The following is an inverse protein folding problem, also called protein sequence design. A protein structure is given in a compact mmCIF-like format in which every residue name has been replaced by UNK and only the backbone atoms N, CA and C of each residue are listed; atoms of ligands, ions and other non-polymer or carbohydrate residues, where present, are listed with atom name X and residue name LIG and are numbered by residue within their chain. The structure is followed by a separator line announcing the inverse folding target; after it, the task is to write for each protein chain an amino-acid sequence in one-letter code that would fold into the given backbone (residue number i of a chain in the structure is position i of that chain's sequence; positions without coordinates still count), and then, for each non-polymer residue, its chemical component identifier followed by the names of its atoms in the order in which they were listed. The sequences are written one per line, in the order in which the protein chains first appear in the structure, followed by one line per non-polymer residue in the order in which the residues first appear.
data_IF_582272169066
#
_entry.id   IF_582272169066
#
_cell.length_a   1.000
_cell.length_b   1.000
_cell.length_c   1.000
_cell.angle_alpha   90.00
_cell.angle_beta   90.00
_cell.angle_gamma   90.00
#
_symmetry.space_group_name_H-M   'P 1'
#
loop_
_entity.id
_entity.type
_entity.pdbx_description
1 polymer ?
#
# COMPACT_ATOMS: atom_id res chain seq x y z
N UNK A 1 -16.24 -19.69 -25.80
CA UNK A 1 -16.31 -18.97 -25.02
C UNK A 1 -14.11 -17.94 -25.17
N UNK A 2 -14.37 -16.90 -25.21
CA UNK A 2 -13.38 -16.26 -26.05
C UNK A 2 -12.24 -16.13 -24.57
N UNK A 3 -11.48 -17.25 -24.66
CA UNK A 3 -10.71 -16.55 -23.90
C UNK A 3 -9.51 -15.28 -24.19
N UNK A 4 -9.89 -13.82 -23.78
CA UNK A 4 -9.20 -13.09 -24.19
C UNK A 4 -7.77 -12.94 -23.21
N UNK A 5 -6.68 -13.68 -24.02
CA UNK A 5 -5.37 -13.66 -23.17
C UNK A 5 -5.02 -12.40 -22.66
N UNK A 6 -5.54 -11.26 -21.77
CA UNK A 6 -4.93 -10.18 -21.63
C UNK A 6 -3.58 -9.94 -21.14
N UNK A 7 -2.87 -9.45 -21.88
CA UNK A 7 -1.54 -9.34 -21.57
C UNK A 7 -1.13 -8.82 -20.28
N UNK A 8 -0.09 -9.39 -19.72
CA UNK A 8 -0.43 -8.95 -18.63
C UNK A 8 0.68 -7.59 -17.97
N UNK A 9 -0.45 -6.70 -17.37
CA UNK A 9 0.54 -5.59 -17.84
C UNK A 9 2.16 -5.07 -16.59
N UNK A 10 1.91 -6.34 -15.68
CA UNK A 10 3.16 -6.18 -15.09
C UNK A 10 4.23 -6.95 -15.39
N UNK A 11 5.19 -6.04 -15.57
CA UNK A 11 6.46 -6.24 -15.49
C UNK A 11 7.83 -6.28 -14.31
N UNK A 12 8.54 -7.54 -14.43
CA UNK A 12 9.54 -7.52 -13.46
C UNK A 12 10.79 -7.63 -14.10
N UNK A 13 11.88 -6.95 -13.74
CA UNK A 13 13.46 -6.73 -14.05
C UNK A 13 14.19 -6.71 -12.87
N UNK A 14 15.47 -8.00 -12.94
CA UNK A 14 16.17 -8.24 -12.38
C UNK A 14 17.38 -7.05 -12.43
N UNK A 15 18.22 -6.61 -11.87
CA UNK A 15 19.18 -6.18 -12.08
C UNK A 15 20.17 -5.62 -11.28
N UNK A 16 21.52 -5.91 -11.91
CA UNK A 16 22.88 -6.01 -10.96
C UNK A 16 22.65 -4.26 -10.35
N UNK A 17 23.17 -4.25 -8.97
CA UNK A 17 23.48 -2.64 -8.79
C UNK A 17 24.51 -2.00 -9.65
N UNK A 18 25.24 -2.63 -10.86
CA UNK A 18 25.86 -1.84 -11.81
C UNK A 18 25.14 -1.54 -13.12
N UNK A 19 24.34 -2.25 -13.44
CA UNK A 19 23.40 -2.20 -14.57
C UNK A 19 22.37 -0.64 -14.14
N UNK A 20 21.91 -0.83 -12.28
CA UNK A 20 21.22 0.23 -12.41
C UNK A 20 21.75 1.66 -12.06
N UNK A 21 23.28 1.53 -11.67
CA UNK A 21 23.77 2.32 -11.67
C UNK A 21 24.08 3.21 -13.24
N UNK A 22 24.36 2.67 -14.57
CA UNK A 22 23.92 3.23 -15.86
C UNK A 22 22.70 3.81 -16.01
N UNK A 23 21.69 3.05 -15.13
CA UNK A 23 20.32 3.22 -15.38
C UNK A 23 20.56 4.87 -15.17
N UNK A 24 21.10 5.50 -13.66
CA UNK A 24 21.01 6.64 -13.03
C UNK A 24 22.01 7.89 -13.62
N UNK A 25 23.28 6.84 -14.51
CA UNK A 25 24.11 7.96 -15.25
C UNK A 25 23.30 8.35 -16.86
N UNK A 26 22.29 7.34 -17.13
CA UNK A 26 21.60 7.67 -18.35
C UNK A 26 21.09 8.84 -18.19
N UNK A 27 19.82 8.88 -16.96
CA UNK A 27 19.27 9.83 -16.60
C UNK A 27 19.58 11.29 -16.56
N UNK A 28 20.32 10.79 -15.15
CA UNK A 28 21.55 12.14 -15.36
C UNK A 28 21.89 13.37 -16.53
N UNK A 29 22.76 12.18 -17.57
CA UNK A 29 23.35 13.12 -18.69
C UNK A 29 21.50 13.42 -19.59
N UNK A 30 20.16 12.68 -19.32
CA UNK A 30 19.36 13.67 -20.15
C UNK A 30 18.65 14.53 -19.46
N UNK A 31 18.86 14.78 -18.09
CA UNK A 31 18.04 15.77 -16.79
C UNK A 31 19.47 16.73 -17.06
N UNK A 32 20.46 16.89 -17.68
CA UNK A 32 21.46 17.73 -17.30
C UNK A 32 21.76 18.73 -18.97
N UNK A 33 20.93 19.25 -19.62
CA UNK A 33 21.50 20.28 -20.83
C UNK A 33 21.75 21.45 -20.26
N UNK A 34 23.10 21.86 -20.55
CA UNK A 34 23.90 23.15 -20.29
C UNK A 34 22.98 23.94 -19.09
N UNK A 35 24.14 24.56 -18.26
CA UNK A 35 24.05 25.77 -17.46
C UNK A 35 23.21 26.70 -17.47
N UNK A 36 22.39 26.47 -16.22
CA UNK A 36 22.20 27.93 -15.29
C UNK A 36 21.75 27.86 -14.45
N UNK A 37 21.55 28.55 -13.28
CA UNK A 37 21.12 28.78 -11.80
C UNK A 37 19.76 28.31 -11.71
N UNK A 38 19.12 27.82 -11.00
CA UNK A 38 18.04 27.91 -10.59
C UNK A 38 17.05 27.74 -10.80
N UNK A 39 16.22 26.30 -10.02
CA UNK A 39 14.69 25.46 -10.55
C UNK A 39 14.95 24.40 -10.55
N UNK A 40 14.64 23.40 -10.02
CA UNK A 40 14.21 21.99 -10.24
C UNK A 40 12.86 21.85 -10.98
N UNK A 41 11.81 23.05 -11.20
CA UNK A 41 10.44 23.16 -11.43
C UNK A 41 10.86 23.32 -13.24
N UNK A 42 12.12 24.24 -13.86
CA UNK A 42 12.55 24.41 -14.97
C UNK A 42 12.87 23.89 -16.02
N UNK A 43 13.99 22.64 -15.20
CA UNK A 43 14.60 21.70 -15.94
C UNK A 43 13.57 20.31 -16.00
N UNK A 44 12.23 20.31 -14.87
CA UNK A 44 11.12 19.19 -15.41
C UNK A 44 10.44 20.03 -16.67
N UNK A 45 9.96 21.18 -16.84
CA UNK A 45 9.36 21.84 -17.97
C UNK A 45 9.87 21.86 -18.98
N UNK A 46 11.05 21.71 -19.29
CA UNK A 46 12.37 21.92 -20.31
C UNK A 46 12.01 19.99 -20.76
N UNK A 47 12.04 19.10 -19.93
CA UNK A 47 11.60 17.46 -19.93
C UNK A 47 10.37 17.27 -20.74
N UNK A 48 9.74 18.11 -20.44
CA UNK A 48 8.16 17.63 -20.96
C UNK A 48 7.97 18.15 -22.38
N UNK A 49 8.74 19.48 -22.61
CA UNK A 49 8.87 20.11 -23.94
C UNK A 49 9.43 18.72 -24.90
N UNK A 50 10.74 18.59 -24.55
CA UNK A 50 11.49 17.45 -25.17
C UNK A 50 10.53 15.96 -25.49
N UNK A 51 10.30 15.61 -24.20
CA UNK A 51 9.19 13.97 -24.59
C UNK A 51 7.62 14.41 -26.00
N UNK A 52 6.72 15.51 -25.52
CA UNK A 52 6.20 16.14 -26.31
C UNK A 52 6.90 16.21 -28.16
N UNK A 53 7.77 16.85 -27.79
CA UNK A 53 8.80 16.84 -29.24
C UNK A 53 8.55 15.08 -29.63
N UNK A 54 9.29 14.67 -28.90
CA UNK A 54 9.54 13.04 -29.21
C UNK A 54 8.16 12.28 -29.43
N UNK A 55 7.09 12.33 -28.89
CA UNK A 55 5.82 12.10 -29.17
C UNK A 55 5.05 12.27 -30.38
N UNK A 56 5.61 13.61 -31.23
CA UNK A 56 5.45 14.19 -31.96
C UNK A 56 6.03 13.37 -33.51
N UNK A 57 6.97 13.18 -33.07
CA UNK A 57 7.33 13.11 -34.72
C UNK A 57 7.32 11.28 -34.72
N UNK A 58 6.58 11.25 -35.97
CA UNK A 58 5.87 10.00 -36.37
C UNK A 58 7.96 9.36 -36.94
N UNK A 59 8.18 7.76 -36.44
CA UNK A 59 9.01 6.96 -37.32
C UNK A 59 9.25 7.13 -38.57
N UNK A 60 9.85 8.02 -39.02
CA UNK A 60 10.73 7.81 -40.31
C UNK A 60 12.13 7.01 -40.59
N UNK A 61 11.96 5.72 -40.98
CA UNK A 61 12.97 5.01 -41.38
C UNK A 61 13.92 5.41 -41.99
N UNK A 62 15.20 5.42 -41.07
CA UNK A 62 16.76 5.67 -41.73
C UNK A 62 17.44 4.84 -41.17
N UNK A 63 17.30 3.59 -41.93
CA UNK A 63 18.77 2.76 -42.26
C UNK A 63 20.23 3.37 -42.00
N UNK A 64 20.53 3.41 -41.20
CA UNK A 64 22.32 4.24 -41.13
C UNK A 64 23.33 2.76 -40.21
N UNK A 65 23.67 2.46 -41.07
CA UNK A 65 25.33 1.38 -40.36
C UNK A 65 26.00 2.45 -39.03
N UNK A 66 25.93 1.56 -37.80
CA UNK A 66 26.81 1.93 -37.31
C UNK A 66 27.75 0.83 -36.36
N UNK A 67 29.60 0.74 -36.90
CA UNK A 67 30.44 0.05 -36.11
C UNK A 67 30.59 0.91 -35.14
N UNK A 68 30.73 0.74 -33.72
CA UNK A 68 31.26 1.43 -32.86
C UNK A 68 30.88 0.14 -31.31
N UNK A 69 32.12 -0.03 -30.94
CA UNK A 69 32.42 -1.08 -29.92
C UNK A 69 32.24 -0.36 -28.56
N UNK A 70 30.69 -0.51 -27.52
CA UNK A 70 31.04 0.32 -26.40
C UNK A 70 29.84 -0.51 -25.99
N UNK A 71 29.74 -1.55 -24.58
CA UNK A 71 28.77 -1.79 -24.01
C UNK A 71 27.69 -0.95 -23.85
N UNK A 72 26.67 -1.71 -24.50
CA UNK A 72 25.41 -0.56 -24.97
C UNK A 72 25.10 -0.48 -23.49
N UNK A 73 24.39 1.00 -23.35
CA UNK A 73 23.76 1.14 -22.20
C UNK A 73 22.39 0.74 -22.18
N UNK A 74 21.98 0.07 -21.39
CA UNK A 74 20.63 -1.00 -20.63
C UNK A 74 19.82 -0.30 -21.01
N UNK A 75 19.74 1.18 -20.55
CA UNK A 75 18.37 2.18 -20.55
C UNK A 75 17.93 2.57 -21.98
N UNK A 76 18.55 2.36 -22.83
CA UNK A 76 18.16 2.50 -24.21
C UNK A 76 17.54 1.74 -24.66
N UNK A 77 17.19 0.17 -24.59
CA UNK A 77 16.79 -0.35 -24.96
C UNK A 77 15.11 -0.63 -24.03
N UNK A 78 15.94 -0.53 -22.61
CA UNK A 78 14.20 -0.30 -21.80
C UNK A 78 13.35 0.57 -21.84
N UNK A 79 14.00 1.83 -22.12
CA UNK A 79 13.27 2.93 -22.82
C UNK A 79 12.38 2.96 -23.96
N UNK A 80 13.02 2.51 -24.76
CA UNK A 80 11.83 1.61 -26.17
C UNK A 80 11.21 0.83 -25.38
N UNK A 81 11.15 0.02 -24.79
CA UNK A 81 10.33 -0.98 -24.82
C UNK A 81 9.44 -0.19 -23.81
N UNK A 82 9.50 0.51 -23.04
CA UNK A 82 8.48 1.35 -22.16
C UNK A 82 8.08 2.17 -22.68
N UNK A 83 8.11 2.80 -23.70
CA UNK A 83 7.56 3.78 -24.94
C UNK A 83 7.12 3.40 -25.47
N UNK A 84 6.79 1.50 -25.90
CA UNK A 84 6.12 1.01 -26.88
C UNK A 84 4.58 0.60 -26.15
N UNK A 85 4.40 0.38 -24.90
CA UNK A 85 2.97 0.13 -24.72
C UNK A 85 2.83 1.10 -22.80
N UNK A 86 2.49 2.31 -23.14
CA UNK A 86 2.16 2.74 -21.69
C UNK A 86 1.26 2.66 -20.61
N UNK A 87 0.72 1.29 -21.01
CA UNK A 87 -0.31 0.75 -19.87
C UNK A 87 0.66 -0.59 -18.87
N UNK A 88 2.05 -0.30 -19.31
CA UNK A 88 2.72 -1.57 -18.54
C UNK A 88 3.61 -1.01 -17.40
N UNK A 89 2.89 -1.35 -16.36
CA UNK A 89 4.05 -1.39 -14.74
C UNK A 89 5.29 -1.99 -14.80
N UNK A 90 6.48 -1.55 -15.14
CA UNK A 90 7.28 -2.04 -14.78
C UNK A 90 8.07 -2.19 -13.27
N UNK A 91 8.85 -3.03 -12.39
CA UNK A 91 9.14 -2.94 -11.60
C UNK A 91 10.20 -3.44 -11.62
N UNK A 92 11.63 -2.59 -11.45
CA UNK A 92 12.96 -3.22 -11.55
C UNK A 92 13.48 -3.67 -9.78
N UNK A 93 13.77 -4.68 -9.75
CA UNK A 93 14.44 -5.23 -8.55
C UNK A 93 16.12 -5.46 -8.72
N UNK A 94 16.61 -4.46 -7.95
CA UNK A 94 18.44 -4.16 -7.85
C UNK A 94 18.58 -5.10 -6.70
N UNK A 95 20.13 -5.89 -7.23
CA UNK A 95 20.37 -6.76 -6.16
C UNK A 95 22.11 -6.71 -6.43
N UNK A 96 22.81 -6.60 -5.39
CA UNK A 96 24.18 -6.53 -5.42
C UNK A 96 24.49 -7.87 -5.51
N UNK A 97 24.96 -8.04 -6.90
CA UNK A 97 25.37 -10.07 -6.68
C UNK A 97 27.13 -10.32 -6.55
N UNK A 98 27.27 -9.81 -5.52
CA UNK A 98 28.43 -10.32 -5.22
C UNK A 98 28.13 -11.46 -4.04
N UNK A 99 28.46 -12.73 -4.72
CA UNK A 99 28.18 -14.47 -3.74
C UNK A 99 29.45 -14.49 -2.76
N UNK A 100 28.92 -13.88 -1.59
CA UNK A 100 29.79 -13.93 -0.54
C UNK A 100 30.13 -14.99 0.64
N UNK A 101 30.18 -15.42 0.04
CA UNK A 101 30.34 -16.78 0.82
C UNK A 101 31.66 -16.51 2.00
N UNK A 102 31.82 -15.43 2.66
CA UNK A 102 32.30 -15.17 3.54
C UNK A 102 32.35 -13.63 4.26
N UNK A 103 31.79 -13.11 4.73
CA UNK A 103 32.04 -12.40 5.99
C UNK A 103 30.74 -12.36 6.65
N UNK A 104 31.28 -12.68 8.00
CA UNK A 104 29.89 -11.93 9.17
C UNK A 104 30.47 -10.35 9.64
N UNK A 105 30.03 -10.11 8.84
CA UNK A 105 30.50 -8.23 8.63
C UNK A 105 29.08 -7.39 8.50
N UNK A 106 28.37 -6.71 9.36
CA UNK A 106 27.41 -5.49 9.30
C UNK A 106 27.15 -5.20 7.58
N UNK A 107 26.27 -5.31 7.39
CA UNK A 107 25.46 -5.57 5.84
C UNK A 107 25.45 -3.41 5.79
N UNK A 108 26.12 -3.37 5.50
CA UNK A 108 25.65 -1.65 5.06
C UNK A 108 24.77 -2.16 3.83
N UNK A 109 23.11 -1.22 4.43
CA UNK A 109 22.20 -1.28 3.12
C UNK A 109 23.00 -0.93 1.81
N UNK A 110 22.14 -1.99 0.47
CA UNK A 110 22.84 -1.45 -0.91
C UNK A 110 22.55 -0.22 -0.77
N UNK A 111 21.66 0.93 -0.27
CA UNK A 111 21.62 2.43 -0.84
C UNK A 111 23.05 3.00 -0.40
N UNK A 112 23.73 2.50 0.41
CA UNK A 112 25.32 3.76 0.91
C UNK A 112 26.21 2.83 0.18
N UNK A 113 26.63 1.80 -0.72
CA UNK A 113 27.54 1.69 -1.62
C UNK A 113 28.34 2.12 -2.66
N UNK A 114 27.35 3.27 -3.08
CA UNK A 114 27.64 3.84 -4.09
C UNK A 114 28.41 5.17 -4.22
N UNK A 115 29.81 6.02 -4.17
CA UNK A 115 30.00 7.06 -3.88
C UNK A 115 29.42 8.43 -5.26
N UNK A 116 27.91 8.28 -5.36
CA UNK A 116 27.13 9.14 -5.24
C UNK A 116 26.68 10.09 -4.55
N UNK A 117 26.27 10.97 -4.64
CA UNK A 117 25.80 11.86 -3.64
C UNK A 117 23.85 10.98 -3.53
N UNK A 118 23.63 10.85 -2.40
CA UNK A 118 22.46 10.49 -1.85
C UNK A 118 21.40 10.86 -2.89
N UNK A 119 21.08 12.50 -2.81
CA UNK A 119 20.29 13.01 -3.42
C UNK A 119 20.17 12.84 -5.00
N UNK A 120 21.20 12.28 -5.76
CA UNK A 120 20.86 12.01 -6.95
C UNK A 120 20.45 11.21 -7.35
N UNK A 121 20.52 9.83 -6.48
CA UNK A 121 19.85 8.57 -6.81
C UNK A 121 18.83 8.98 -6.16
N UNK A 122 17.89 9.62 -5.83
CA UNK A 122 16.44 9.84 -5.15
C UNK A 122 15.99 10.45 -6.11
N UNK A 123 16.89 11.39 -6.77
CA UNK A 123 16.02 12.34 -7.75
C UNK A 123 15.82 11.19 -8.96
N UNK A 124 16.92 10.42 -9.52
CA UNK A 124 16.47 9.08 -10.39
C UNK A 124 15.13 8.67 -10.04
N UNK A 125 15.07 7.88 -8.95
CA UNK A 125 13.83 7.32 -8.27
C UNK A 125 12.74 7.95 -8.56
N UNK A 126 12.71 9.45 -7.77
CA UNK A 126 11.43 10.43 -8.08
C UNK A 126 10.98 10.70 -10.06
N UNK A 127 11.96 10.48 -10.42
CA UNK A 127 11.62 10.44 -11.92
C UNK A 127 11.04 9.47 -12.26
N UNK A 128 11.96 8.61 -12.18
CA UNK A 128 11.47 6.95 -12.79
C UNK A 128 9.81 6.72 -12.39
N UNK A 129 9.69 7.06 -11.14
CA UNK A 129 8.02 6.72 -10.43
C UNK A 129 7.42 7.47 -11.44
N UNK A 130 7.09 8.86 -11.14
CA UNK A 130 6.67 10.22 -12.02
C UNK A 130 6.57 10.13 -13.22
N UNK A 131 7.70 10.04 -13.95
CA UNK A 131 7.31 10.20 -15.25
C UNK A 131 7.47 9.04 -16.33
N UNK A 132 7.55 7.70 -15.71
CA UNK A 132 7.94 6.56 -16.15
C UNK A 132 7.50 5.39 -15.44
N UNK A 133 6.47 5.52 -14.58
CA UNK A 133 5.62 4.54 -14.20
C UNK A 133 6.71 3.41 -13.80
N UNK A 134 7.86 3.49 -13.75
CA UNK A 134 8.29 2.08 -13.05
C UNK A 134 8.96 2.61 -11.22
N UNK A 135 8.20 1.42 -10.79
CA UNK A 135 8.78 1.08 -9.45
C UNK A 135 10.59 0.68 -9.33
N UNK A 136 11.41 0.95 -8.16
CA UNK A 136 12.31 0.29 -7.79
C UNK A 136 12.60 -0.47 -6.84
N UNK A 137 12.94 -1.44 -6.67
CA UNK A 137 13.23 -1.95 -4.92
C UNK A 137 14.11 -2.63 -4.96
N UNK A 138 15.36 -2.54 -4.38
CA UNK A 138 16.67 -2.72 -3.49
C UNK A 138 16.28 -3.97 -2.75
N UNK A 139 17.19 -5.13 -2.86
CA UNK A 139 16.99 -6.37 -2.58
C UNK A 139 18.17 -6.83 -1.67
N UNK A 140 18.69 -7.10 -0.56
CA UNK A 140 19.96 -7.17 -0.12
C UNK A 140 20.26 -8.68 -0.61
N UNK A 141 19.46 -9.62 -1.08
CA UNK A 141 19.83 -11.29 -1.59
C UNK A 141 19.25 -11.97 -2.32
N UNK A 142 19.24 -12.92 -2.61
CA UNK A 142 18.64 -13.49 -3.87
C UNK A 142 17.52 -14.48 -3.30
N UNK A 143 17.09 -14.20 -2.09
CA UNK A 143 16.28 -14.71 -1.33
C UNK A 143 14.78 -14.04 -1.62
N UNK A 144 15.57 -12.48 -0.98
CA UNK A 144 14.77 -11.48 -0.91
C UNK A 144 13.94 -11.97 -2.30
N UNK A 145 14.78 -11.37 -3.63
CA UNK A 145 14.53 -11.41 -4.96
C UNK A 145 13.59 -12.40 -4.93
N UNK A 146 13.81 -13.59 -5.05
CA UNK A 146 12.66 -15.00 -4.73
C UNK A 146 11.39 -14.67 -4.35
N UNK A 147 11.44 -14.02 -3.01
CA UNK A 147 10.74 -13.95 -2.55
C UNK A 147 9.32 -12.78 -2.99
N UNK A 148 9.91 -11.94 -3.02
CA UNK A 148 9.10 -10.77 -4.32
C UNK A 148 8.68 -11.46 -4.87
N UNK A 149 9.46 -11.84 -6.22
CA UNK A 149 8.59 -12.78 -7.42
C UNK A 149 7.12 -13.68 -7.10
N UNK A 150 7.54 -14.58 -6.00
CA UNK A 150 6.82 -15.31 -5.36
C UNK A 150 5.29 -14.71 -4.44
N UNK A 151 5.78 -13.56 -4.15
CA UNK A 151 4.97 -12.57 -3.63
C UNK A 151 4.16 -12.11 -4.88
N UNK A 152 5.06 -11.14 -5.64
CA UNK A 152 4.16 -10.81 -7.07
C UNK A 152 3.36 -11.97 -7.79
N UNK A 153 3.88 -12.94 -7.99
CA UNK A 153 2.88 -14.05 -9.44
C UNK A 153 1.78 -14.22 -8.16
N UNK A 154 1.92 -14.49 -6.94
CA UNK A 154 0.66 -14.54 -6.24
C UNK A 154 0.19 -13.67 -6.09
N UNK A 155 0.20 -12.23 -6.09
CA UNK A 155 -0.92 -11.26 -6.29
C UNK A 155 -1.33 -11.22 -7.57
N UNK A 156 -0.83 -11.51 -8.65
CA UNK A 156 -1.09 -11.93 -9.94
C UNK A 156 -2.11 -12.76 -10.19
N UNK A 157 -2.12 -13.63 -9.89
CA UNK A 157 -3.07 -14.89 -9.85
C UNK A 157 -4.29 -14.95 -8.87
N UNK A 158 -4.48 -14.09 -7.95
CA UNK A 158 -5.68 -13.49 -7.07
C UNK A 158 -6.18 -12.16 -8.20
N UNK A 159 -5.46 -11.41 -8.57
CA UNK A 159 -5.96 -10.27 -9.56
C UNK A 159 -7.32 -10.38 -9.87
N UNK A 160 -7.83 -11.46 -11.26
CA UNK A 160 -8.81 -11.49 -11.63
C UNK A 160 -10.22 -12.01 -10.64
N UNK A 161 -9.84 -12.44 -9.66
CA UNK A 161 -10.54 -12.82 -8.55
C UNK A 161 -10.96 -11.44 -7.75
N UNK A 162 -10.36 -10.82 -7.20
CA UNK A 162 -10.41 -9.43 -6.27
C UNK A 162 -11.39 -8.78 -7.55
N UNK A 163 -10.69 -8.36 -8.75
CA UNK A 163 -11.43 -7.67 -9.57
C UNK A 163 -13.09 -7.82 -9.75
N UNK A 164 -13.64 -9.13 -9.45
CA UNK A 164 -14.61 -9.53 -9.49
C UNK A 164 -15.04 -9.24 -8.35
N UNK A 165 -14.40 -9.70 -6.41
CA UNK A 165 -15.17 -9.68 -5.45
C UNK A 165 -15.24 -8.04 -4.97
N UNK A 166 -14.14 -7.25 -5.43
CA UNK A 166 -14.30 -6.12 -4.80
C UNK A 166 -15.49 -5.36 -4.59
N UNK A 167 -16.09 -5.97 -5.78
CA UNK A 167 -17.98 -4.82 -5.87
C UNK A 167 -18.62 -5.34 -4.78
N UNK A 168 -18.36 -6.69 -4.30
CA UNK A 168 -19.71 -7.32 -3.66
C UNK A 168 -19.68 -6.86 -2.02
N UNK A 169 -21.02 -5.64 -2.03
CA UNK A 169 -21.37 -5.37 -0.81
C UNK A 169 -21.02 -5.55 0.39
N UNK A 170 -19.42 -5.21 0.66
CA UNK A 170 -19.19 -5.24 2.43
C UNK A 170 -17.41 -4.91 2.48
N UNK A 171 -17.23 -3.74 2.06
CA UNK A 171 -15.49 -3.40 1.92
C UNK A 171 -15.32 -3.24 2.96
N UNK A 172 -15.49 -3.41 4.44
CA UNK A 172 -14.75 -3.73 5.51
C UNK A 172 -14.55 -4.94 5.65
N UNK A 173 -15.67 -5.81 5.36
CA UNK A 173 -14.97 -7.34 5.55
C UNK A 173 -13.38 -7.70 4.89
N UNK A 174 -12.65 -7.20 5.22
CA UNK A 174 -11.05 -7.27 4.34
C UNK A 174 -11.21 -8.59 4.34
N UNK A 175 -10.06 -9.80 3.82
CA UNK A 175 -9.45 -10.33 4.14
C UNK A 175 -8.11 -10.06 5.38
N UNK A 176 -8.45 -10.69 6.48
CA UNK A 176 -7.09 -10.24 7.18
C UNK A 176 -7.75 -11.16 8.97
N UNK A 177 -6.49 -10.79 10.26
CA UNK A 177 -7.07 -11.06 11.25
C UNK A 177 -7.97 -10.29 11.91
N UNK A 178 -8.49 -8.95 10.99
CA UNK A 178 -9.22 -8.47 11.60
C UNK A 178 -10.96 -8.75 10.86
N UNK A 179 -10.34 -9.60 10.41
CA UNK A 179 -12.34 -10.49 9.72
C UNK A 179 -12.26 -11.69 10.68
N UNK A 180 -11.24 -11.83 11.12
CA UNK A 180 -11.18 -12.87 11.93
C UNK A 180 -12.17 -13.29 12.85
N UNK A 181 -13.40 -14.18 12.90
CA UNK A 181 -14.50 -14.29 13.61
C UNK A 181 -13.90 -15.07 15.05
N UNK A 182 -14.88 -14.86 16.30
CA UNK A 182 -14.34 -15.74 17.59
C UNK A 182 -15.34 -16.91 17.34
N UNK A 183 -14.40 -17.99 17.94
CA UNK A 183 -14.95 -19.35 17.64
C UNK A 183 -15.69 -19.17 19.32
N UNK A 184 -17.50 -19.71 18.69
CA UNK A 184 -17.96 -20.17 19.65
C UNK A 184 -18.45 -21.33 19.96
N UNK A 185 -18.42 -22.42 21.02
CA UNK A 185 -18.69 -23.95 21.29
C UNK A 185 -20.24 -23.37 21.44
N UNK A 186 -21.09 -25.38 21.64
CA UNK A 186 -21.98 -25.23 21.55
C UNK A 186 -22.39 -24.60 22.97
N UNK A 187 -21.60 -24.66 24.44
CA UNK A 187 -22.24 -24.36 25.58
C UNK A 187 -22.05 -22.62 25.43
N UNK A 188 -22.06 -21.85 24.46
CA UNK A 188 -21.89 -20.77 24.32
C UNK A 188 -20.82 -19.70 24.86
N UNK A 189 -19.83 -20.99 24.92
CA UNK A 189 -18.16 -20.32 25.21
C UNK A 189 -17.75 -19.56 23.90
N UNK A 190 -17.33 -18.46 24.21
CA UNK A 190 -17.01 -17.41 23.13
C UNK A 190 -17.74 -16.11 22.87
N UNK A 191 -19.47 -16.35 23.40
CA UNK A 191 -20.14 -15.46 23.11
C UNK A 191 -20.44 -13.74 23.86
N UNK A 192 -19.57 -13.99 24.61
CA UNK A 192 -18.94 -12.68 25.37
C UNK A 192 -17.88 -11.99 24.81
N UNK A 193 -16.55 -12.60 23.99
CA UNK A 193 -15.73 -12.40 23.45
C UNK A 193 -16.41 -11.73 22.06
N UNK A 194 -17.42 -12.14 21.44
CA UNK A 194 -18.09 -11.92 20.36
C UNK A 194 -18.79 -10.68 20.58
N UNK A 195 -19.36 -10.88 21.70
CA UNK A 195 -20.22 -9.24 21.99
C UNK A 195 -19.32 -8.45 22.45
N UNK A 196 -17.84 -8.56 22.90
CA UNK A 196 -16.74 -7.54 22.68
C UNK A 196 -16.10 -7.09 21.56
N UNK A 197 -15.92 -7.58 20.67
CA UNK A 197 -15.97 -7.78 19.15
C UNK A 197 -16.81 -6.82 18.60
N UNK A 198 -18.36 -7.47 19.04
CA UNK A 198 -19.13 -6.28 18.21
C UNK A 198 -19.07 -5.00 18.47
N UNK A 199 -18.75 -4.67 19.71
CA UNK A 199 -18.94 -3.03 20.34
C UNK A 199 -17.13 -2.69 19.89
N UNK A 200 -16.49 -2.97 19.49
CA UNK A 200 -15.07 -2.59 18.78
C UNK A 200 -15.27 -2.43 17.59
N UNK A 201 -15.92 -2.96 16.46
CA UNK A 201 -16.56 -2.53 15.40
C UNK A 201 -17.12 -1.41 15.13
N UNK A 202 -17.40 -0.62 16.14
CA UNK A 202 -18.06 0.96 16.28
C UNK A 202 -16.80 1.70 16.14
N UNK A 203 -16.50 2.61 15.59
CA UNK A 203 -15.44 3.95 15.03
C UNK A 203 -15.04 4.28 16.58
N UNK A 204 -13.80 4.40 16.78
CA UNK A 204 -12.87 4.96 17.78
C UNK A 204 -13.30 4.12 19.05
N UNK A 205 -13.64 3.26 19.24
CA UNK A 205 -14.24 2.30 20.34
C UNK A 205 -13.12 1.28 20.32
N UNK A 206 -12.05 1.44 21.20
CA UNK A 206 -10.84 0.92 21.66
C UNK A 206 -11.26 -0.48 22.39
N UNK A 207 -10.34 -1.33 22.40
CA UNK A 207 -10.50 -2.90 23.32
C UNK A 207 -11.01 -2.88 24.76
N UNK A 208 -10.22 -1.68 25.33
CA UNK A 208 -10.88 -1.20 26.66
C UNK A 208 -11.69 -0.56 27.05
N UNK A 209 -12.46 -0.07 25.83
CA UNK A 209 -13.82 0.57 26.10
C UNK A 209 -14.62 -0.39 25.91
N UNK A 210 -15.00 -1.26 25.03
CA UNK A 210 -15.34 -2.51 25.02
C UNK A 210 -15.52 -3.74 25.68
N UNK A 211 -14.36 -3.27 26.40
CA UNK A 211 -14.37 -4.57 27.69
C UNK A 211 -15.69 -3.60 28.76
N UNK A 212 -14.86 -2.40 28.99
CA UNK A 212 -15.95 -1.58 30.02
C UNK A 212 -17.36 -1.59 29.84
N UNK A 213 -17.80 -1.38 28.67
CA UNK A 213 -19.43 -1.65 28.09
C UNK A 213 -19.42 -3.47 28.58
N UNK A 214 -18.73 -4.33 27.76
CA UNK A 214 -19.58 -5.49 27.72
C UNK A 214 -18.88 -6.19 29.73
N UNK A 215 -18.68 -5.34 30.43
CA UNK A 215 -18.11 -6.15 31.77
C UNK A 215 -19.72 -5.39 32.73
N UNK A 216 -20.19 -4.50 32.31
CA UNK A 216 -20.71 -3.53 32.92
C UNK A 216 -22.56 -4.12 32.21
N UNK A 217 -22.53 -4.71 31.05
CA UNK A 217 -23.60 -5.39 30.38
C UNK A 217 -22.97 -6.57 29.37
N UNK A 218 -23.41 -7.58 30.03
CA UNK A 218 -22.35 -8.64 29.41
C UNK A 218 -23.26 -9.68 28.55
N UNK A 219 -24.15 -9.22 28.21
CA UNK A 219 -25.14 -9.55 26.99
C UNK A 219 -25.99 -8.15 26.32
N UNK A 220 -26.32 -8.10 24.85
CA UNK A 220 -26.87 -7.43 24.66
C UNK A 220 -28.39 -7.10 24.93
N UNK A 221 -28.64 -8.36 25.34
CA UNK A 221 -30.14 -8.08 25.69
C UNK A 221 -30.35 -7.08 27.36
N UNK A 222 -29.52 -7.67 27.97
CA UNK A 222 -29.23 -7.21 29.45
C UNK A 222 -28.89 -5.25 29.00
N UNK A 223 -28.21 -4.41 27.71
CA UNK A 223 -27.95 -3.52 27.35
C UNK A 223 -29.42 -2.89 26.86
N UNK A 224 -30.12 -3.93 26.43
CA UNK A 224 -31.18 -3.12 25.29
C UNK A 224 -32.68 -3.19 26.35
N UNK A 225 -32.08 -4.11 27.68
CA UNK A 225 -33.24 -3.72 28.91
C UNK A 225 -33.18 -2.74 29.70
N UNK A 226 -31.41 -2.25 29.53
CA UNK A 226 -31.18 -0.79 30.12
C UNK A 226 -31.99 0.45 29.42
N UNK A 227 -31.60 0.33 28.01
CA UNK A 227 -32.42 1.69 27.33
C UNK A 227 -33.57 1.37 27.55
N UNK A 228 -34.13 0.65 27.10
CA UNK A 228 -35.81 0.24 27.61
C UNK A 228 -36.41 1.27 29.46
N UNK A 229 -35.61 0.69 30.07
CA UNK A 229 -36.34 1.36 31.54
C UNK A 229 -35.97 3.07 31.12
N UNK A 230 -35.22 3.11 30.46
CA UNK A 230 -35.06 4.98 31.02
C UNK A 230 -35.82 5.62 29.65
N UNK A 231 -36.24 6.38 30.53
CA UNK A 231 -37.71 7.31 29.95
C UNK A 231 -37.63 8.40 29.10
N UNK A 232 -35.90 9.05 29.02
CA UNK A 232 -35.93 10.19 27.83
C UNK A 232 -34.74 10.10 27.16
N UNK A 233 -34.64 10.41 25.54
CA UNK A 233 -33.85 9.39 24.57
C UNK A 233 -32.20 10.50 24.93
N UNK A 234 -32.34 11.23 25.46
CA UNK A 234 -31.22 11.84 26.61
C UNK A 234 -30.54 11.30 27.04
N UNK A 235 -31.12 10.54 28.50
CA UNK A 235 -30.80 9.34 28.63
C UNK A 235 -30.40 8.21 28.64
N UNK A 236 -30.70 7.80 27.52
CA UNK A 236 -30.34 6.67 26.84
C UNK A 236 -29.28 6.62 26.28
N UNK A 237 -28.98 7.85 25.67
CA UNK A 237 -27.83 8.42 24.73
C UNK A 237 -26.76 8.74 25.80
N UNK A 238 -27.35 9.25 27.13
CA UNK A 238 -26.22 9.01 28.11
C UNK A 238 -25.61 8.01 28.61
N UNK A 239 -26.26 6.78 28.81
CA UNK A 239 -26.23 5.74 29.56
C UNK A 239 -25.02 5.02 29.98
N UNK A 240 -24.35 4.63 29.14
CA UNK A 240 -22.65 4.16 29.23
C UNK A 240 -21.79 5.43 28.95
N UNK A 241 -22.12 6.89 28.98
CA UNK A 241 -20.90 8.13 28.79
C UNK A 241 -20.05 7.91 30.38
N UNK A 242 -20.30 7.38 31.36
CA UNK A 242 -20.03 7.61 32.74
C UNK A 242 -19.20 6.13 32.91
N UNK A 243 -19.45 5.39 31.95
CA UNK A 243 -18.39 3.89 32.27
C UNK A 243 -16.78 4.45 31.85
N UNK A 244 -16.64 3.22 33.09
CA UNK A 244 -14.85 3.77 32.92
C UNK A 244 -14.18 2.26 32.64
N UNK A 245 -13.22 2.74 31.78
CA UNK A 245 -12.27 2.29 30.82
C UNK A 245 -10.44 2.27 31.37
N UNK A 246 -10.18 1.12 31.81
CA UNK A 246 -8.77 0.76 31.89
C UNK A 246 -7.70 0.58 31.02
N UNK A 247 -6.64 1.55 30.35
CA UNK A 247 -6.39 0.40 29.52
C UNK A 247 -4.37 1.49 30.24
N UNK A 248 -3.63 0.27 30.17
CA UNK A 248 -2.25 0.39 30.93
C UNK A 248 -2.02 1.94 31.59
N UNK A 249 -2.99 1.11 33.01
CA UNK A 249 -2.55 1.97 33.97
C UNK A 249 -3.75 3.51 34.42
N UNK A 250 -4.05 3.69 32.65
CA UNK A 250 -4.51 4.89 32.79
C UNK A 250 -5.88 4.70 32.75
N UNK A 251 -6.73 5.67 33.36
CA UNK A 251 -8.16 5.70 33.44
C UNK A 251 -8.98 6.37 32.90
N UNK A 252 -10.05 6.29 31.28
CA UNK A 252 -10.24 7.11 30.98
C UNK A 252 -11.78 6.85 30.77
N UNK A 253 -13.06 7.66 30.84
CA UNK A 253 -14.46 7.39 30.16
C UNK A 253 -14.42 6.97 29.04
N UNK A 254 -15.70 6.54 28.55
CA UNK A 254 -15.95 5.90 27.59
C UNK A 254 -16.67 7.18 27.13
N UNK A 255 -17.44 8.19 27.18
CA UNK A 255 -17.75 8.92 26.68
C UNK A 255 -18.95 9.66 26.34
N UNK A 256 -19.81 10.99 26.20
CA UNK A 256 -21.19 11.09 25.71
C UNK A 256 -21.20 10.38 23.65
N UNK A 257 -20.24 10.79 23.42
CA UNK A 257 -20.27 10.31 21.84
C UNK A 257 -20.29 9.06 21.37
N UNK A 258 -18.91 7.94 22.24
CA UNK A 258 -19.33 6.78 22.35
C UNK A 258 -20.74 6.11 22.70
N UNK A 259 -21.04 6.50 23.96
CA UNK A 259 -22.58 6.13 24.33
C UNK A 259 -23.70 6.41 23.64
N UNK A 260 -23.65 8.02 22.82
CA UNK A 260 -24.75 7.57 22.03
C UNK A 260 -24.66 7.01 20.73
N UNK A 261 -23.46 6.42 20.22
CA UNK A 261 -23.13 5.89 19.13
C UNK A 261 -23.78 4.35 19.25
N UNK A 262 -23.20 3.86 20.44
CA UNK A 262 -24.06 2.55 20.56
C UNK A 262 -25.35 2.18 20.77
N UNK A 263 -25.72 3.30 21.27
CA UNK A 263 -27.05 3.64 21.37
C UNK A 263 -27.80 3.60 19.98
N UNK A 264 -27.18 4.36 19.37
CA UNK A 264 -27.84 4.82 17.77
C UNK A 264 -27.58 3.11 17.14
N UNK A 265 -26.53 2.87 17.44
CA UNK A 265 -26.50 1.38 16.64
C UNK A 265 -27.12 0.18 17.15
N UNK A 266 -27.57 -0.09 18.16
CA UNK A 266 -28.73 -1.23 18.82
C UNK A 266 -30.29 -0.49 18.72
N UNK A 267 -30.80 0.68 18.45
CA UNK A 267 -31.83 0.72 18.76
C UNK A 267 -32.62 1.53 17.47
N UNK A 268 -31.45 2.25 16.43
CA UNK A 268 -31.78 2.87 15.11
C UNK A 268 -32.58 1.43 13.94
N UNK A 269 -33.84 1.64 13.61
CA UNK A 269 -34.48 1.02 12.63
C UNK A 269 -33.63 1.44 11.10
N UNK A 270 -33.03 2.62 11.15
CA UNK A 270 -32.99 3.27 9.74
C UNK A 270 -31.05 2.49 9.68
N UNK A 271 -30.94 1.94 7.99
CA UNK A 271 -29.88 1.44 8.21
C UNK A 271 -28.76 2.22 7.76
N UNK A 272 -29.32 3.01 6.95
CA UNK A 272 -28.76 4.22 6.56
C UNK A 272 -28.54 5.46 7.90
N UNK A 273 -28.93 5.47 8.71
CA UNK A 273 -28.58 6.09 9.49
C UNK A 273 -27.08 6.32 9.47
N UNK A 274 -26.50 7.33 9.88
CA UNK A 274 -25.16 7.99 10.20
C UNK A 274 -24.92 7.98 11.53
N UNK A 275 -23.73 7.21 12.80
CA UNK A 275 -23.75 6.60 13.60
C UNK A 275 -22.53 8.01 14.50
N UNK A 276 -22.39 8.47 13.72
CA UNK A 276 -20.77 9.72 14.28
C UNK A 276 -22.50 11.08 14.46
#
# INVERSE_FOLDING_TARGET
MVSVVEEEEQVLLVLSLADFMDVVISVNRVSSPLSCCNGVIDSMKELWLLELTLRSATPQIIHSQAVETGVGSFWSPLLEFLNRDGKKVVTLLVTDSEPDYRSNAHSVPLQYKLGMDHLDIEEVLVYLQLYKNISVVFLDSWQEVTDHVCAVTKALSKRPFKLLTEGAELPFCVDGSWASGVRVEKDGSGLIQVWSRQIQQLNRVSPAVASAVTASYPSPQLLLQAYNSLGSEEDRKGLLAGLSAKSGGKERRVGPEISARVYRCLTAHNPQLVLD
#
